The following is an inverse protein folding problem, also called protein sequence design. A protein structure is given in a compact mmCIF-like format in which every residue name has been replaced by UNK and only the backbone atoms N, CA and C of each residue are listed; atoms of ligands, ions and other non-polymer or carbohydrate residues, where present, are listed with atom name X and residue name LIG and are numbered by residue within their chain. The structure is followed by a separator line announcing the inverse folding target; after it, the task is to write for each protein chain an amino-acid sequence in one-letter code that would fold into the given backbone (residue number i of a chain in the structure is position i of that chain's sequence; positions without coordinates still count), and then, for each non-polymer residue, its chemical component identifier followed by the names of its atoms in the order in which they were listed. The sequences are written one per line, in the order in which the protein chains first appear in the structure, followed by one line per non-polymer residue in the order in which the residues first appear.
data_IF_052422299665
#
_entry.id   IF_052422299665
#
_cell.length_a   1.000
_cell.length_b   1.000
_cell.length_c   1.000
_cell.angle_alpha   90.00
_cell.angle_beta   90.00
_cell.angle_gamma   90.00
#
_symmetry.space_group_name_H-M   'P 1'
#
loop_
_entity.id
_entity.type
_entity.pdbx_description
1 polymer ?
#
# COMPACT_ATOMS: atom_id res chain seq x y z
N UNK A 1 33.72 -38.78 3.12
CA UNK A 1 33.36 -38.08 4.71
C UNK A 1 33.49 -36.09 5.07
N UNK A 2 33.66 -35.62 4.23
CA UNK A 2 33.70 -34.72 4.05
C UNK A 2 32.75 -33.40 3.94
N UNK A 3 32.24 -34.10 2.63
CA UNK A 3 30.45 -33.40 1.94
C UNK A 3 29.41 -33.85 3.15
N UNK A 4 29.38 -34.73 3.67
CA UNK A 4 28.13 -35.21 5.00
C UNK A 4 28.61 -34.18 6.07
N UNK A 5 30.01 -33.83 6.69
CA UNK A 5 30.47 -32.74 7.35
C UNK A 5 29.76 -31.33 6.85
N UNK A 6 30.01 -30.63 5.64
CA UNK A 6 29.88 -29.49 5.68
C UNK A 6 28.18 -29.56 5.54
N UNK A 7 27.48 -30.75 4.79
CA UNK A 7 26.03 -30.50 5.12
C UNK A 7 25.49 -30.61 6.58
N UNK A 8 25.76 -31.28 7.37
CA UNK A 8 25.90 -31.13 8.49
C UNK A 8 25.87 -29.54 9.18
N UNK A 9 27.43 -29.18 9.00
CA UNK A 9 27.56 -27.98 9.60
C UNK A 9 26.56 -26.86 8.71
N UNK A 10 26.06 -26.73 7.85
CA UNK A 10 24.81 -25.97 6.92
C UNK A 10 23.90 -26.33 7.50
N UNK A 11 23.29 -27.07 7.96
CA UNK A 11 21.88 -27.46 8.62
C UNK A 11 22.28 -26.47 10.32
N UNK A 12 23.20 -26.95 11.20
CA UNK A 12 23.45 -26.43 12.12
C UNK A 12 23.20 -24.78 12.04
N UNK A 13 23.83 -23.90 10.86
CA UNK A 13 23.99 -22.58 10.86
C UNK A 13 22.48 -21.99 10.23
N UNK A 14 22.51 -22.55 9.60
CA UNK A 14 20.40 -22.13 9.00
C UNK A 14 19.29 -22.20 10.25
N UNK A 15 19.46 -23.26 10.86
CA UNK A 15 19.03 -23.26 12.05
C UNK A 15 19.21 -22.71 13.02
N UNK A 16 20.56 -22.12 13.51
CA UNK A 16 21.32 -20.90 14.17
C UNK A 16 20.59 -19.67 13.86
N UNK A 17 20.28 -19.30 12.73
CA UNK A 17 19.88 -17.89 11.52
C UNK A 17 18.28 -17.65 12.19
N UNK A 18 17.38 -18.99 11.81
CA UNK A 18 16.20 -19.60 12.37
C UNK A 18 16.18 -18.92 13.77
N UNK A 19 16.78 -19.03 14.94
CA UNK A 19 16.44 -19.67 16.25
C UNK A 19 17.19 -17.52 16.32
N UNK A 20 17.61 -17.30 15.85
CA UNK A 20 18.14 -15.99 16.20
C UNK A 20 17.29 -14.56 15.59
N UNK A 21 17.28 -15.12 14.12
CA UNK A 21 15.87 -14.16 14.21
C UNK A 21 14.59 -14.51 14.96
N UNK A 22 14.28 -15.19 15.21
CA UNK A 22 12.54 -15.27 16.09
C UNK A 22 13.35 -15.06 17.22
N UNK A 23 14.13 -15.25 18.21
CA UNK A 23 14.57 -14.69 19.32
C UNK A 23 14.18 -12.85 19.19
N UNK A 24 15.00 -12.30 18.21
CA UNK A 24 15.02 -11.22 18.20
C UNK A 24 13.76 -10.32 17.88
N UNK A 25 12.93 -11.15 16.92
CA UNK A 25 11.36 -10.49 16.59
C UNK A 25 10.77 -10.71 17.87
N UNK A 26 10.92 -11.68 19.19
CA UNK A 26 10.44 -11.88 19.74
C UNK A 26 10.66 -10.52 21.36
N UNK A 27 11.95 -10.41 21.36
CA UNK A 27 12.45 -8.99 21.44
C UNK A 27 11.50 -7.94 21.68
N UNK A 28 11.60 -7.58 20.43
CA UNK A 28 10.81 -6.51 20.04
C UNK A 28 9.37 -6.29 20.18
N UNK A 29 8.76 -7.28 20.10
CA UNK A 29 6.90 -7.53 20.35
C UNK A 29 7.44 -7.31 21.71
N UNK A 30 8.15 -8.01 22.44
CA UNK A 30 7.76 -7.95 24.41
C UNK A 30 8.07 -6.10 24.76
N UNK A 31 9.07 -5.16 23.91
CA UNK A 31 9.46 -4.17 23.98
C UNK A 31 8.46 -2.86 23.28
N UNK A 32 7.42 -3.27 22.30
CA UNK A 32 6.57 -2.48 21.89
C UNK A 32 5.01 -2.99 23.04
N UNK A 33 5.11 -4.36 23.43
CA UNK A 33 3.86 -4.36 24.33
C UNK A 33 3.90 -3.66 25.71
N UNK A 34 5.50 -3.71 26.04
CA UNK A 34 5.92 -2.18 27.40
C UNK A 34 5.24 -1.48 26.92
N UNK A 35 5.67 -0.63 26.01
CA UNK A 35 5.17 1.10 25.68
C UNK A 35 3.82 0.72 25.55
N UNK A 36 2.88 -0.08 24.87
CA UNK A 36 1.69 0.03 25.17
C UNK A 36 0.78 -0.40 26.37
N UNK A 37 1.41 -0.57 27.21
CA UNK A 37 0.86 -0.79 28.68
C UNK A 37 0.42 0.92 28.91
N UNK A 38 -1.17 0.70 29.36
CA UNK A 38 -2.08 2.00 29.81
C UNK A 38 -1.62 2.35 30.96
N UNK A 39 -1.22 3.31 31.05
CA UNK A 39 -1.11 4.49 32.47
C UNK A 39 -1.83 4.00 33.56
N UNK A 40 -1.58 3.95 34.66
CA UNK A 40 -2.39 3.54 35.86
C UNK A 40 -3.38 4.57 36.21
N UNK A 41 -4.76 4.01 36.23
CA UNK A 41 -5.58 5.20 36.86
C UNK A 41 -5.76 5.81 37.75
N UNK A 42 -5.60 7.79 37.11
CA UNK A 42 -5.29 8.23 38.33
C UNK A 42 -6.59 8.52 39.42
N UNK A 43 -6.54 7.75 41.00
CA UNK A 43 -7.54 8.72 41.09
C UNK A 43 -7.82 9.73 41.38
N UNK A 44 -8.56 10.26 41.40
CA UNK A 44 -9.29 11.43 42.02
C UNK A 44 -10.13 11.62 42.94
N UNK A 45 -10.04 12.62 43.85
CA UNK A 45 -11.38 13.65 44.17
C UNK A 45 -11.13 14.74 44.16
N UNK A 46 -12.26 15.93 43.49
CA UNK A 46 -12.56 17.07 43.90
C UNK A 46 -12.16 18.30 43.11
N UNK A 47 -13.16 19.05 42.18
CA UNK A 47 -13.64 20.76 42.25
C UNK A 47 -12.06 21.44 42.37
N UNK A 48 -12.06 22.16 40.85
CA UNK A 48 -11.93 23.40 41.20
C UNK A 48 -12.30 23.91 39.79
N UNK A 49 -12.93 24.91 39.34
CA UNK A 49 -13.17 25.51 38.10
C UNK A 49 -12.24 26.15 37.23
N UNK A 50 -13.06 26.51 36.11
CA UNK A 50 -12.54 27.51 34.37
C UNK A 50 -11.72 26.94 33.52
N UNK A 51 -12.36 27.60 32.53
CA UNK A 51 -12.36 27.13 31.17
C UNK A 51 -10.50 27.35 30.57
N UNK A 52 -10.52 25.93 30.23
CA UNK A 52 -9.10 25.88 29.40
C UNK A 52 -9.57 24.78 27.77
N UNK A 53 -10.03 25.31 26.73
CA UNK A 53 -9.98 24.52 25.71
C UNK A 53 -9.53 23.16 25.50
N UNK A 54 -10.20 22.61 25.84
CA UNK A 54 -9.85 20.88 25.55
C UNK A 54 -10.13 20.67 24.15
N UNK A 55 -8.39 20.74 23.93
CA UNK A 55 -8.07 20.53 21.82
C UNK A 55 -8.05 18.80 22.54
N UNK A 56 -9.17 18.15 22.24
CA UNK A 56 -9.77 16.91 22.30
C UNK A 56 -8.89 16.64 20.85
N UNK A 57 -7.41 15.66 21.40
CA UNK A 57 -6.79 15.22 20.68
C UNK A 57 -7.58 14.19 20.52
N UNK A 58 -8.50 14.12 19.25
CA UNK A 58 -8.89 12.74 18.66
C UNK A 58 -8.20 11.57 18.50
N UNK A 59 -7.86 10.88 18.96
CA UNK A 59 -7.80 9.68 19.43
C UNK A 59 -8.23 8.50 18.40
N UNK A 60 -7.93 8.70 17.17
CA UNK A 60 -9.10 7.42 16.24
C UNK A 60 -8.30 8.14 15.10
N UNK A 61 -7.59 7.70 14.53
CA UNK A 61 -7.53 7.02 13.37
C UNK A 61 -6.37 5.74 13.22
N UNK A 62 -5.77 5.49 14.49
CA UNK A 62 -4.18 4.71 14.37
C UNK A 62 -4.67 2.86 14.51
N UNK A 63 -5.64 2.86 15.33
CA UNK A 63 -6.11 1.38 15.63
C UNK A 63 -6.65 0.83 14.41
N UNK A 64 -8.03 1.64 14.02
CA UNK A 64 -8.46 0.92 12.39
C UNK A 64 -7.39 1.06 11.27
N UNK A 65 -6.27 1.97 10.93
CA UNK A 65 -5.41 2.31 10.29
C UNK A 65 -4.45 0.41 10.44
N UNK A 66 -4.21 0.06 11.42
CA UNK A 66 -3.24 -0.87 11.63
C UNK A 66 -3.91 -2.15 11.69
N UNK A 67 -5.14 -2.05 11.67
CA UNK A 67 -6.32 -3.59 11.20
C UNK A 67 -6.08 -3.66 9.68
N UNK A 68 -6.40 -3.32 8.81
CA UNK A 68 -6.59 -3.28 7.67
C UNK A 68 -5.00 -3.22 6.54
N UNK A 69 -4.11 -3.12 7.53
CA UNK A 69 -2.53 -3.56 7.50
C UNK A 69 -2.40 -4.95 7.04
N UNK A 70 -2.35 -5.15 8.69
CA UNK A 70 -2.56 -6.29 9.36
C UNK A 70 -2.86 -7.67 8.41
N UNK A 71 -3.95 -7.10 8.39
CA UNK A 71 -4.79 -8.54 7.77
C UNK A 71 -4.79 -8.52 5.94
N UNK A 72 -4.42 -7.30 5.68
CA UNK A 72 -3.83 -7.46 3.92
C UNK A 72 -2.58 -8.51 3.93
N UNK A 73 -1.43 -8.03 5.07
CA UNK A 73 -0.27 -8.96 4.88
C UNK A 73 -0.61 -10.34 5.19
N UNK A 74 -1.54 -10.49 5.94
CA UNK A 74 -2.25 -12.17 6.59
C UNK A 74 -2.57 -12.50 5.37
N UNK A 75 -3.36 -12.43 4.83
CA UNK A 75 -4.00 -12.48 3.43
C UNK A 75 -3.01 -12.39 2.05
N UNK A 76 -2.29 -12.06 2.05
CA UNK A 76 -0.98 -11.72 0.95
C UNK A 76 0.11 -13.26 1.55
N UNK A 77 0.35 -13.63 2.58
CA UNK A 77 1.59 -14.32 3.39
C UNK A 77 0.55 -16.02 3.10
N UNK A 78 -0.80 -16.21 2.81
CA UNK A 78 -1.69 -16.92 2.60
C UNK A 78 -2.13 -17.25 0.82
N UNK A 79 -1.08 -16.17 0.29
CA UNK A 79 -1.58 -16.30 -0.77
C UNK A 79 -2.86 -15.94 -1.79
N UNK A 80 -2.99 -15.39 -0.44
CA UNK A 80 -5.10 -15.03 -1.14
C UNK A 80 -5.24 -13.11 -1.43
N UNK A 81 -4.44 -12.93 -2.72
CA UNK A 81 -3.79 -11.68 -3.67
C UNK A 81 -5.31 -11.07 -3.69
N UNK A 82 -5.97 -11.54 -4.37
CA UNK A 82 -7.59 -10.82 -4.75
C UNK A 82 -8.43 -9.93 -3.26
N UNK A 83 -8.01 -11.08 -2.58
CA UNK A 83 -8.80 -10.37 -0.60
C UNK A 83 -7.52 -9.40 0.03
N UNK A 84 -6.45 -9.49 -0.06
CA UNK A 84 -5.33 -8.84 0.12
C UNK A 84 -5.65 -7.42 -0.69
N UNK A 85 -6.08 -7.67 -2.14
CA UNK A 85 -5.87 -6.24 -2.56
C UNK A 85 -7.43 -5.75 -2.31
N UNK A 86 -8.19 -6.52 -2.45
CA UNK A 86 -9.92 -5.31 -1.85
C UNK A 86 -9.88 -4.99 0.01
N UNK A 87 -9.08 -5.21 0.89
CA UNK A 87 -9.01 -5.47 2.12
C UNK A 87 -8.11 -3.71 1.68
N UNK A 88 -7.10 -3.79 0.99
CA UNK A 88 -6.77 -2.31 0.60
C UNK A 88 -7.41 -1.13 0.02
N UNK A 89 -8.36 -1.42 -0.56
CA UNK A 89 -9.13 -0.69 -1.44
C UNK A 89 -10.31 -0.16 -0.13
N UNK A 90 -10.13 -0.52 1.15
CA UNK A 90 -11.59 0.14 1.80
C UNK A 90 -10.55 1.37 2.41
N UNK A 91 -9.28 1.40 2.43
CA UNK A 91 -8.62 2.63 2.42
C UNK A 91 -8.24 3.50 1.69
N UNK A 92 -8.98 3.60 0.67
CA UNK A 92 -8.41 4.06 -0.57
C UNK A 92 -9.64 5.81 0.05
N UNK A 93 -9.51 7.08 -0.51
CA UNK A 93 -8.20 7.36 -1.71
C UNK A 93 -6.68 7.72 -0.92
N UNK A 94 -5.93 6.46 0.60
CA UNK A 94 -5.22 7.04 0.87
C UNK A 94 -3.73 6.34 0.48
N UNK A 95 -2.64 7.28 0.19
CA UNK A 95 -1.26 6.81 -0.79
C UNK A 95 -0.78 5.60 0.18
N UNK A 96 -0.81 5.01 1.27
CA UNK A 96 -0.34 4.25 1.56
C UNK A 96 -1.04 2.67 1.06
N UNK A 97 -2.84 2.44 1.27
CA UNK A 97 -3.17 1.61 0.75
C UNK A 97 -2.74 1.21 -1.13
N UNK A 98 -2.57 2.55 -1.67
CA UNK A 98 -2.02 2.12 -3.38
C UNK A 98 -0.77 1.75 -3.49
N UNK A 99 0.38 1.88 -1.93
CA UNK A 99 1.56 1.65 -1.96
C UNK A 99 1.55 0.06 -1.47
N UNK A 100 0.46 -0.59 -0.54
CA UNK A 100 0.45 -1.70 0.09
C UNK A 100 0.05 -3.17 -1.20
N UNK A 101 -1.09 -1.87 -2.03
CA UNK A 101 -1.92 -3.02 -3.41
C UNK A 101 -0.80 -3.31 -3.73
N UNK A 102 0.21 -2.08 -4.82
CA UNK A 102 1.33 -2.52 -5.57
C UNK A 102 1.89 -3.67 -4.98
N UNK A 103 2.60 -3.72 -3.68
CA UNK A 103 3.35 -4.60 -3.26
C UNK A 103 2.54 -6.22 -3.03
N UNK A 104 1.45 -6.06 -3.04
CA UNK A 104 0.18 -7.49 -3.36
C UNK A 104 0.53 -7.79 -4.58
N UNK A 105 0.19 -7.09 -5.38
CA UNK A 105 -0.14 -7.04 -6.72
C UNK A 105 1.88 -7.64 -7.18
N UNK A 106 2.49 -7.26 -7.00
CA UNK A 106 3.76 -7.97 -7.17
C UNK A 106 4.21 -9.05 -6.86
N UNK A 107 3.76 -9.75 -5.70
CA UNK A 107 3.62 -11.04 -5.17
C UNK A 107 2.94 -11.51 -6.00
N UNK A 108 2.12 -11.43 -6.11
CA UNK A 108 1.14 -11.80 -7.24
C UNK A 108 1.45 -12.58 -8.57
N UNK A 109 2.11 -11.50 -9.22
CA UNK A 109 2.74 -11.93 -10.48
C UNK A 109 4.63 -12.55 -10.19
N UNK A 110 5.19 -12.09 -9.06
CA UNK A 110 6.08 -13.24 -8.97
C UNK A 110 5.94 -14.59 -8.70
N UNK A 111 4.68 -14.95 -8.04
CA UNK A 111 4.15 -16.35 -7.26
C UNK A 111 4.92 -16.87 -8.92
N UNK A 112 5.23 -18.07 -8.23
CA UNK A 112 5.22 -19.44 -9.50
C UNK A 112 4.15 -20.11 -10.24
N UNK A 113 3.24 -20.70 -9.36
CA UNK A 113 1.86 -21.15 -9.59
C UNK A 113 0.97 -20.24 -10.16
N UNK A 114 1.69 -18.89 -10.48
CA UNK A 114 0.97 -18.15 -11.21
C UNK A 114 0.71 -18.13 -12.89
N UNK A 115 -0.30 -18.66 -13.25
CA UNK A 115 -0.24 -18.98 -15.06
C UNK A 115 -0.23 -17.44 -15.52
N UNK A 116 0.25 -17.77 -17.07
CA UNK A 116 0.23 -16.95 -17.77
C UNK A 116 -0.42 -15.36 -17.52
N UNK A 117 -2.04 -16.24 -18.21
CA UNK A 117 -2.79 -15.14 -17.76
C UNK A 117 -3.29 -14.36 -17.02
N UNK A 118 -3.38 -15.23 -16.00
CA UNK A 118 -3.33 -14.58 -14.48
C UNK A 118 -2.32 -13.49 -13.79
N UNK A 119 -1.08 -13.96 -14.49
CA UNK A 119 0.27 -12.62 -14.19
C UNK A 119 -0.50 -11.61 -15.38
N UNK A 120 -0.64 -11.69 -16.43
CA UNK A 120 -0.83 -10.47 -17.34
C UNK A 120 -2.32 -9.83 -16.94
N UNK A 121 -3.15 -10.19 -16.20
CA UNK A 121 -4.36 -9.54 -15.31
C UNK A 121 -3.92 -8.86 -14.03
N UNK A 122 -2.53 -9.09 -13.69
CA UNK A 122 -1.93 -8.49 -12.55
C UNK A 122 -1.42 -7.27 -12.80
N UNK A 123 -0.52 -7.47 -13.97
CA UNK A 123 -0.15 -6.52 -14.46
C UNK A 123 -0.99 -5.16 -15.20
N UNK A 124 -1.63 -5.64 -15.88
CA UNK A 124 -3.16 -4.69 -16.06
C UNK A 124 -3.50 -3.85 -14.78
N UNK A 125 -3.61 -4.45 -13.74
CA UNK A 125 -3.92 -4.43 -12.61
C UNK A 125 -3.30 -3.39 -11.83
N UNK A 126 -1.89 -3.83 -12.08
CA UNK A 126 -0.77 -2.67 -11.15
C UNK A 126 -0.49 -0.92 -12.06
N UNK A 127 -1.13 -1.28 -13.30
CA UNK A 127 -0.97 -0.37 -14.22
C UNK A 127 -2.00 0.63 -14.15
N UNK A 128 -3.40 -0.47 -13.58
CA UNK A 128 -4.53 0.85 -13.72
C UNK A 128 -4.30 1.75 -12.09
N UNK A 129 -3.94 0.52 -11.10
CA UNK A 129 -3.81 0.78 -9.67
C UNK A 129 -2.34 2.50 -10.11
N UNK A 130 -1.56 2.00 -10.32
CA UNK A 130 -0.61 3.15 -10.28
C UNK A 130 -1.16 4.54 -10.97
N UNK A 131 -1.58 4.25 -12.38
CA UNK A 131 -2.52 5.37 -12.71
C UNK A 131 -3.98 5.83 -12.08
N UNK A 132 -4.45 5.07 -11.21
CA UNK A 132 -4.98 5.82 -9.90
C UNK A 132 -4.31 6.47 -9.01
N UNK A 133 -2.99 6.43 -8.41
CA UNK A 133 -2.12 6.81 -7.64
C UNK A 133 -2.14 8.36 -8.33
N UNK A 134 -1.39 7.97 -9.43
CA UNK A 134 -1.17 9.19 -9.84
C UNK A 134 -2.12 10.04 -10.50
N UNK A 135 -3.19 9.70 -10.76
CA UNK A 135 -4.41 10.35 -10.59
C UNK A 135 -4.86 11.95 -9.56
N UNK A 136 -4.59 10.67 -8.28
CA UNK A 136 -5.00 11.38 -6.77
C UNK A 136 -3.77 12.07 -5.99
N UNK A 137 -2.55 11.55 -6.05
CA UNK A 137 -1.70 12.17 -5.56
C UNK A 137 -0.15 12.66 -5.74
N UNK A 138 0.01 12.77 -7.68
CA UNK A 138 1.25 13.43 -7.79
C UNK A 138 0.85 15.08 -8.05
N UNK A 139 1.94 15.68 -8.25
CA UNK A 139 1.97 17.08 -8.36
C UNK A 139 2.12 17.65 -9.89
N UNK A 140 0.99 18.05 -10.08
CA UNK A 140 1.21 18.47 -11.77
C UNK A 140 1.54 20.12 -11.90
N UNK A 141 2.23 20.30 -12.81
CA UNK A 141 2.55 22.23 -12.89
C UNK A 141 0.84 22.31 -13.76
N UNK A 142 0.61 23.84 -13.19
CA UNK A 142 -1.04 24.14 -13.88
C UNK A 142 -1.61 23.58 -13.64
N UNK A 143 -2.29 22.75 -12.39
CA UNK A 143 -3.27 22.36 -11.80
C UNK A 143 -3.11 21.99 -10.41
N UNK A 144 -4.22 22.67 -9.80
CA UNK A 144 -4.17 22.78 -8.07
C UNK A 144 -3.95 21.44 -7.41
N UNK A 145 -3.09 21.50 -6.00
CA UNK A 145 -2.93 20.66 -5.81
C UNK A 145 -4.19 19.41 -5.43
N UNK A 146 -3.32 18.35 -4.55
CA UNK A 146 -4.42 17.49 -4.36
C UNK A 146 -4.49 17.71 -2.89
N UNK A 147 -5.97 18.34 -2.38
CA UNK A 147 -6.30 18.57 -1.15
C UNK A 147 -7.13 16.90 -0.12
N UNK A 148 -6.43 16.25 0.37
CA UNK A 148 -6.60 14.85 1.06
C UNK A 148 -8.06 14.72 1.09
N UNK A 149 -8.40 15.59 1.78
CA UNK A 149 -9.85 15.68 2.45
C UNK A 149 -11.02 15.75 1.38
N UNK A 150 -10.81 16.39 0.27
CA UNK A 150 -11.32 16.57 -0.84
C UNK A 150 -11.52 15.29 -1.48
N UNK A 151 -10.69 14.73 -1.98
CA UNK A 151 -10.42 13.82 -2.53
C UNK A 151 -11.09 12.45 -2.03
N UNK A 152 -11.26 12.46 -0.26
CA UNK A 152 -11.85 11.75 0.10
C UNK A 152 -13.46 11.32 -0.36
N UNK A 153 -14.03 12.62 -0.35
CA UNK A 153 -15.25 13.00 -0.68
C UNK A 153 -15.62 12.96 -1.67
N UNK A 154 -15.05 13.36 -3.32
CA UNK A 154 -14.85 13.12 -4.36
C UNK A 154 -14.54 11.56 -5.10
N UNK A 155 -13.76 10.98 -4.90
CA UNK A 155 -13.91 9.91 -5.36
C UNK A 155 -13.44 8.82 -4.56
N UNK A 156 -14.27 7.76 -4.39
CA UNK A 156 -14.60 6.34 -3.80
C UNK A 156 -13.76 5.22 -5.16
N UNK A 157 -13.84 4.28 -4.51
CA UNK A 157 -13.21 3.02 -5.32
C UNK A 157 -13.66 2.44 -6.38
N UNK A 158 -15.47 3.04 -6.48
CA UNK A 158 -16.00 2.54 -7.50
C UNK A 158 -15.92 4.07 -9.06
N UNK A 159 -15.67 5.26 -8.10
CA UNK A 159 -15.59 6.37 -9.10
C UNK A 159 -14.22 5.83 -9.95
N UNK A 160 -13.29 5.48 -9.22
CA UNK A 160 -11.58 5.19 -9.70
C UNK A 160 -11.62 4.65 -10.71
N UNK A 161 -12.88 3.61 -10.14
CA UNK A 161 -12.74 2.11 -11.05
C UNK A 161 -13.65 2.48 -12.89
N UNK A 162 -13.88 3.32 -12.28
CA UNK A 162 -15.00 4.06 -13.77
C UNK A 162 -14.60 4.93 -14.64
N UNK A 163 -12.77 5.42 -13.84
CA UNK A 163 -11.98 6.16 -14.99
C UNK A 163 -11.52 5.58 -16.29
N UNK A 164 -11.45 5.81 -17.37
CA UNK A 164 -10.81 5.16 -18.25
C UNK A 164 -9.07 5.70 -17.99
N UNK A 165 -8.52 4.28 -18.14
CA UNK A 165 -6.98 4.63 -17.89
C UNK A 165 -6.37 3.84 -19.34
N UNK A 166 -6.24 4.73 -20.25
CA UNK A 166 -5.75 4.40 -21.65
C UNK A 166 -3.84 4.27 -21.80
N UNK A 167 -3.18 2.81 -21.73
CA UNK A 167 -2.42 2.66 -21.90
C UNK A 167 -1.37 3.88 -22.75
N UNK A 168 -2.08 3.56 -23.94
CA UNK A 168 -1.33 4.35 -25.06
C UNK A 168 -1.09 5.96 -24.73
N UNK A 169 -1.91 6.75 -23.93
CA UNK A 169 -1.58 8.17 -23.72
C UNK A 169 -1.09 8.10 -22.25
N UNK A 170 -1.41 7.63 -21.40
CA UNK A 170 -0.59 7.72 -19.95
C UNK A 170 0.91 6.90 -20.34
N UNK A 171 0.90 6.17 -20.97
CA UNK A 171 2.45 5.16 -20.78
C UNK A 171 2.42 5.09 -19.05
N UNK A 172 4.03 5.27 -19.02
CA UNK A 172 4.29 4.90 -17.48
C UNK A 172 5.91 5.69 -16.87
N UNK A 173 5.73 6.72 -17.43
CA UNK A 173 7.21 7.53 -17.08
C UNK A 173 6.53 8.34 -15.77
N UNK A 174 5.27 8.77 -15.75
CA UNK A 174 5.11 9.41 -14.45
C UNK A 174 4.32 8.91 -13.55
N UNK A 175 4.16 7.66 -13.68
CA UNK A 175 3.72 6.44 -12.93
C UNK A 175 4.73 6.30 -12.10
N UNK A 176 4.68 7.07 -10.99
CA UNK A 176 5.58 6.83 -9.30
C UNK A 176 5.48 5.52 -8.80
N UNK A 177 4.28 4.88 -9.05
CA UNK A 177 4.23 3.69 -8.05
C UNK A 177 4.91 2.32 -8.78
N UNK A 178 4.78 2.26 -10.35
CA UNK A 178 5.54 1.91 -10.81
C UNK A 178 7.16 1.78 -11.09
N UNK A 179 7.69 0.33 -10.57
CA UNK A 179 9.32 0.17 -10.40
C UNK A 179 9.33 -0.13 -12.33
N UNK A 180 11.40 -0.15 -11.90
CA UNK A 180 11.87 -0.41 -13.25
C UNK A 180 11.42 -1.48 -13.90
N UNK A 181 11.01 -2.85 -13.29
CA UNK A 181 10.58 -3.96 -13.82
C UNK A 181 9.68 -3.66 -13.65
N UNK A 182 8.60 -3.33 -13.70
CA UNK A 182 7.51 -3.56 -13.64
C UNK A 182 6.57 -3.07 -15.27
N UNK A 183 7.96 -1.17 -14.84
CA UNK A 183 7.70 -0.91 -16.16
C UNK A 183 7.98 -1.39 -17.80
N UNK A 184 9.27 -2.65 -17.37
CA UNK A 184 9.50 -3.37 -18.26
C UNK A 184 8.94 -5.00 -19.05
N UNK A 185 7.81 -5.07 -18.18
CA UNK A 185 6.51 -5.90 -18.30
C UNK A 185 5.77 -5.30 -18.79
N UNK A 186 5.01 -4.08 -18.63
CA UNK A 186 4.06 -3.84 -19.31
C UNK A 186 4.36 -3.37 -20.55
N UNK A 187 5.27 -3.01 -20.75
CA UNK A 187 6.09 -2.61 -22.36
C UNK A 187 5.92 -3.80 -23.26
N UNK A 188 6.95 -5.01 -22.61
CA UNK A 188 6.75 -5.95 -23.15
C UNK A 188 5.67 -7.03 -23.07
N UNK A 189 4.23 -6.72 -22.43
CA UNK A 189 3.17 -7.25 -22.69
C UNK A 189 2.10 -6.15 -23.33
N UNK A 190 2.50 -4.62 -23.13
CA UNK A 190 1.21 -3.75 -23.98
C UNK A 190 1.80 -3.19 -25.22
N UNK A 191 3.13 -3.54 -25.63
CA UNK A 191 3.75 -2.51 -26.90
C UNK A 191 4.30 -1.01 -25.73
N UNK A 192 5.23 -0.37 -26.58
CA UNK A 192 5.42 0.68 -25.90
C UNK A 192 4.38 1.74 -26.48
N UNK A 193 4.08 2.70 -25.20
CA UNK A 193 3.19 3.75 -25.51
C UNK A 193 3.07 4.80 -26.20
N UNK A 194 1.76 5.14 -26.97
CA UNK A 194 2.72 6.36 -28.27
C UNK A 194 2.76 7.74 -27.22
N UNK A 195 2.41 7.43 -26.26
CA UNK A 195 2.69 8.77 -25.38
C UNK A 195 3.34 8.80 -23.80
N UNK A 196 3.27 9.92 -23.11
CA UNK A 196 3.38 9.94 -21.49
C UNK A 196 2.92 11.07 -21.20
N UNK A 197 2.35 10.78 -20.15
CA UNK A 197 1.51 12.14 -19.54
C UNK A 197 0.93 11.68 -18.04
N UNK A 198 0.66 12.54 -17.19
CA UNK A 198 0.00 12.27 -15.97
C UNK A 198 -1.13 11.85 -15.98
N UNK A 199 -2.00 10.64 -15.54
CA UNK A 199 -3.32 10.39 -15.34
C UNK A 199 -3.78 11.84 -15.18
N UNK A 200 -3.11 12.60 -14.39
CA UNK A 200 -4.44 13.88 -13.53
C UNK A 200 -4.74 14.50 -15.16
N UNK A 201 -3.44 14.74 -16.05
CA UNK A 201 -3.42 15.91 -17.14
C UNK A 201 -4.55 15.37 -18.43
N UNK A 202 -4.36 14.04 -18.38
CA UNK A 202 -5.29 12.77 -18.78
C UNK A 202 -6.83 13.31 -18.70
N UNK A 203 -7.05 13.35 -17.18
CA UNK A 203 -8.47 13.55 -16.27
C UNK A 203 -8.62 14.28 -16.43
N UNK A 204 -8.19 15.76 -17.05
CA UNK A 204 -7.94 17.41 -16.54
C UNK A 204 -9.83 17.89 -16.15
N UNK A 205 -9.92 17.81 -17.07
CA UNK A 205 -11.73 18.05 -17.09
C UNK A 205 -12.38 17.47 -15.76
N UNK A 206 -12.47 16.55 -15.51
CA UNK A 206 -13.10 15.67 -14.73
C UNK A 206 -11.80 15.94 -13.32
N UNK A 207 -10.72 16.37 -13.05
CA UNK A 207 -10.27 16.95 -12.02
C UNK A 207 -10.40 17.96 -11.62
N UNK A 208 -10.21 19.28 -12.63
CA UNK A 208 -11.28 20.65 -12.07
C UNK A 208 -12.68 20.62 -11.39
N UNK A 209 -13.57 19.60 -12.36
CA UNK A 209 -14.74 19.47 -11.82
C UNK A 209 -15.11 18.74 -10.23
N UNK A 210 -14.21 18.00 -10.08
CA UNK A 210 -14.21 17.37 -8.14
C UNK A 210 -13.23 18.59 -7.22
N UNK A 211 -12.66 19.65 -7.84
CA UNK A 211 -12.12 20.27 -6.71
C UNK A 211 -12.56 21.61 -6.77
N UNK A 212 -13.54 21.97 -8.17
CA UNK A 212 -14.27 23.32 -8.17
C UNK A 212 -14.65 23.56 -7.10
#
# INVERSE_FOLDING_TARGET
MMVIVSLILALLLLAGIIYALRHHQERRRQELVAREQPLPPLKTPMAVSEPAVTVTVESAPEAANADWRQRCQALRDQGRYQEAVSTCRQAWPQWQSFEHAARVMRAAIRNPDTDSATRQQWLHALFRLAAHASFLHDRVEGLPDPIPRLLAQQFDAQELDALDMPWPEIGYRELRLLTKSDRKQLAKLLGEPAAHQSARIFHRKRWLAAIS
#
